data_IF_494048390533
#
_entry.id   IF_494048390533
#
_cell.length_a   1.000
_cell.length_b   1.000
_cell.length_c   1.000
_cell.angle_alpha   90.00
_cell.angle_beta   90.00
_cell.angle_gamma   90.00
#
_symmetry.space_group_name_H-M   'P 1'
#
loop_
_entity.id
_entity.type
_entity.pdbx_description
1 polymer ?
#
# COMPACT_ATOMS: atom_id res chain seq x y z
N UNK A 1 18.34 -10.80 49.65
CA UNK A 1 17.94 -9.76 48.38
C UNK A 1 17.13 -10.77 47.64
N UNK A 2 15.80 -10.77 47.77
CA UNK A 2 15.08 -10.37 46.41
C UNK A 2 14.71 -9.84 45.56
N UNK A 3 14.74 -9.95 44.05
CA UNK A 3 14.83 -8.83 43.27
C UNK A 3 13.77 -8.79 42.65
N UNK A 4 12.47 -8.88 43.47
CA UNK A 4 11.15 -8.47 42.84
C UNK A 4 11.33 -7.90 41.25
N UNK A 5 10.66 -8.65 40.29
CA UNK A 5 10.57 -8.46 39.05
C UNK A 5 9.12 -7.34 39.40
N UNK A 6 9.18 -6.40 37.59
CA UNK A 6 7.93 -5.30 38.20
C UNK A 6 6.78 -5.92 37.57
N UNK A 7 5.91 -6.32 38.00
CA UNK A 7 4.71 -6.50 37.40
C UNK A 7 3.93 -6.03 36.61
N UNK A 8 4.31 -5.28 35.59
CA UNK A 8 3.23 -4.47 34.52
C UNK A 8 1.75 -4.69 34.15
N UNK A 9 0.93 -4.41 34.81
CA UNK A 9 -0.21 -5.19 35.01
C UNK A 9 -0.59 -5.00 33.20
N UNK A 10 -1.10 -5.73 32.79
CA UNK A 10 -2.19 -6.24 31.72
C UNK A 10 -3.02 -6.12 31.75
N UNK A 11 -3.59 -4.64 31.70
CA UNK A 11 -4.99 -4.59 31.92
C UNK A 11 -5.26 -3.88 30.47
N UNK A 12 -5.10 -4.76 29.65
CA UNK A 12 -5.83 -4.60 28.18
C UNK A 12 -7.31 -5.22 27.90
N UNK A 13 -8.09 -4.54 28.14
CA UNK A 13 -9.54 -5.68 28.22
C UNK A 13 -9.58 -6.19 26.97
N UNK A 14 -9.67 -7.55 26.66
CA UNK A 14 -10.33 -7.93 25.31
C UNK A 14 -11.53 -7.69 24.82
N UNK A 15 -11.48 -6.71 24.26
CA UNK A 15 -13.06 -6.13 23.86
C UNK A 15 -12.73 -7.22 22.29
N UNK A 16 -13.93 -7.95 21.94
CA UNK A 16 -14.00 -8.39 20.84
C UNK A 16 -14.01 -6.85 19.56
N UNK A 17 -12.78 -6.77 18.92
CA UNK A 17 -12.24 -6.44 17.95
C UNK A 17 -13.37 -5.89 16.52
N UNK A 18 -14.37 -4.75 16.92
CA UNK A 18 -15.32 -5.18 15.71
C UNK A 18 -15.17 -4.82 14.62
N UNK A 19 -15.58 -4.67 13.46
CA UNK A 19 -14.95 -4.45 12.49
C UNK A 19 -14.79 -2.81 11.58
N UNK A 20 -15.88 -2.43 12.31
CA UNK A 20 -15.76 -0.87 12.56
C UNK A 20 -14.72 -0.24 12.90
N UNK A 21 -14.03 -0.46 13.75
CA UNK A 21 -12.41 -0.24 14.21
C UNK A 21 -11.64 0.08 13.01
N UNK A 22 -11.75 -0.97 11.39
CA UNK A 22 -10.84 -1.04 10.68
C UNK A 22 -11.75 -0.75 9.22
N UNK A 23 -12.79 0.30 9.71
CA UNK A 23 -13.84 0.64 8.64
C UNK A 23 -12.88 1.55 7.45
N UNK A 24 -12.16 2.41 8.17
CA UNK A 24 -11.79 3.55 7.64
C UNK A 24 -10.34 3.19 6.96
N UNK A 25 -9.26 1.99 7.45
CA UNK A 25 -8.50 1.47 6.83
C UNK A 25 -8.93 0.69 5.47
N UNK A 26 -10.49 -0.15 5.40
CA UNK A 26 -10.39 -0.76 4.16
C UNK A 26 -11.23 0.36 2.93
N UNK A 27 -11.55 1.07 3.90
CA UNK A 27 -12.39 2.13 2.63
C UNK A 27 -10.78 2.86 1.48
N UNK A 28 -9.80 3.10 3.05
CA UNK A 28 -8.57 3.46 2.08
C UNK A 28 -8.14 2.97 1.13
N UNK A 29 -8.14 1.35 1.29
CA UNK A 29 -7.77 -0.10 0.57
C UNK A 29 -8.10 0.27 -0.69
N UNK A 30 -9.97 -0.34 -0.69
CA UNK A 30 -10.70 0.17 -1.34
C UNK A 30 -10.49 1.21 -2.72
N UNK A 31 -10.91 2.42 -1.99
CA UNK A 31 -10.31 3.35 -2.54
C UNK A 31 -9.27 3.70 -3.13
N UNK A 32 -7.92 3.53 -2.72
CA UNK A 32 -6.62 2.89 -3.42
C UNK A 32 -6.83 2.49 -4.52
N UNK A 33 -6.98 1.12 -4.34
CA UNK A 33 -7.15 0.02 -5.51
C UNK A 33 -8.22 0.45 -6.53
N UNK A 34 -9.32 1.25 -6.57
CA UNK A 34 -10.16 2.56 -7.32
C UNK A 34 -9.70 3.30 -8.22
N UNK A 35 -8.27 4.19 -7.10
CA UNK A 35 -8.06 5.22 -7.78
C UNK A 35 -6.99 4.32 -9.02
N UNK A 36 -6.05 3.40 -9.01
CA UNK A 36 -5.06 2.93 -9.82
C UNK A 36 -6.14 2.20 -10.57
N UNK A 37 -7.30 1.56 -10.48
CA UNK A 37 -8.18 1.02 -11.97
C UNK A 37 -8.58 2.39 -12.40
N UNK A 38 -8.70 3.60 -11.92
CA UNK A 38 -9.74 4.18 -12.46
C UNK A 38 -8.23 5.59 -13.26
N UNK A 39 -6.86 5.18 -12.74
CA UNK A 39 -6.02 5.96 -13.34
C UNK A 39 -5.27 5.39 -14.75
N UNK A 40 -5.19 3.70 -14.92
CA UNK A 40 -4.73 2.92 -15.99
C UNK A 40 -6.04 3.09 -16.77
N UNK A 41 -7.28 3.22 -16.65
CA UNK A 41 -8.74 3.35 -18.03
C UNK A 41 -8.71 4.96 -18.62
N UNK A 42 -8.04 5.40 -17.35
CA UNK A 42 -7.81 7.23 -18.27
C UNK A 42 -6.58 7.01 -18.81
N UNK A 43 -5.15 6.90 -18.54
CA UNK A 43 -3.69 6.94 -18.88
C UNK A 43 -3.38 6.27 -20.27
N UNK A 44 -3.27 7.12 -21.10
CA UNK A 44 -2.33 6.58 -22.19
C UNK A 44 -1.40 5.60 -22.04
N UNK A 45 -1.50 4.51 -22.84
CA UNK A 45 0.18 3.82 -23.19
C UNK A 45 0.34 4.27 -24.39
N UNK A 46 1.83 5.09 -24.44
CA UNK A 46 2.41 5.01 -25.92
C UNK A 46 2.36 3.32 -26.65
N UNK A 47 2.24 2.96 -28.07
CA UNK A 47 2.05 2.40 -29.25
C UNK A 47 3.54 1.36 -29.14
N UNK A 48 4.24 2.02 -28.48
CA UNK A 48 5.71 1.62 -27.98
C UNK A 48 5.99 0.94 -26.75
N UNK A 49 5.10 1.08 -25.97
CA UNK A 49 5.35 0.55 -24.49
C UNK A 49 3.32 -0.17 -24.51
N UNK A 50 3.15 -1.11 -25.12
CA UNK A 50 1.89 -1.84 -24.50
C UNK A 50 1.94 -2.77 -23.73
N UNK A 51 1.58 -2.89 -22.71
CA UNK A 51 2.39 -3.74 -21.67
C UNK A 51 1.17 -5.29 -22.06
N UNK A 52 1.88 -5.95 -22.10
CA UNK A 52 1.05 -7.81 -22.31
C UNK A 52 1.42 -8.25 -20.83
N UNK A 53 1.83 -8.18 -20.06
CA UNK A 53 1.98 -8.48 -18.81
C UNK A 53 2.65 -7.63 -17.75
N UNK A 54 2.46 -7.78 -16.04
CA UNK A 54 2.72 -6.99 -15.40
C UNK A 54 4.01 -6.48 -15.01
N UNK A 55 4.72 -7.54 -15.33
CA UNK A 55 6.09 -7.18 -15.47
C UNK A 55 6.48 -5.97 -16.14
N UNK A 56 6.06 -6.52 -17.69
CA UNK A 56 6.19 -5.25 -18.48
C UNK A 56 5.88 -4.03 -18.45
N UNK A 57 4.55 -3.74 -17.83
CA UNK A 57 3.80 -2.46 -17.38
C UNK A 57 4.83 -1.74 -16.42
N UNK A 58 5.68 -2.84 -15.54
CA UNK A 58 6.98 -2.27 -14.33
C UNK A 58 7.60 -1.60 -15.34
N UNK A 59 8.31 -1.99 -16.42
CA UNK A 59 9.24 -2.21 -17.27
C UNK A 59 8.95 -0.45 -17.77
N UNK A 60 7.87 -0.63 -18.54
CA UNK A 60 7.71 0.70 -19.28
C UNK A 60 6.60 1.92 -18.77
N UNK A 61 6.63 1.61 -16.93
CA UNK A 61 6.15 2.54 -16.27
C UNK A 61 6.97 3.51 -16.25
N UNK A 62 8.27 3.94 -16.07
CA UNK A 62 9.06 4.93 -16.53
C UNK A 62 9.08 5.99 -17.58
N UNK A 63 8.41 5.25 -18.82
CA UNK A 63 8.66 6.06 -19.77
C UNK A 63 6.32 6.97 -20.32
N UNK A 64 5.81 6.31 -18.92
CA UNK A 64 4.19 7.06 -18.80
C UNK A 64 4.75 8.41 -18.70
N UNK A 65 5.15 9.40 -17.85
CA UNK A 65 5.26 10.72 -18.07
C UNK A 65 5.84 11.50 -19.11
N UNK A 66 6.42 10.98 -20.59
CA UNK A 66 6.89 11.37 -21.18
C UNK A 66 5.85 12.27 -22.33
N UNK A 67 4.81 11.79 -22.09
CA UNK A 67 3.59 12.63 -22.69
C UNK A 67 3.26 13.69 -21.92
N UNK A 68 3.72 14.09 -20.77
CA UNK A 68 3.60 15.10 -19.88
C UNK A 68 1.58 15.16 -19.69
N UNK A 69 1.46 14.24 -19.66
CA UNK A 69 -0.26 14.26 -18.93
C UNK A 69 0.21 13.46 -17.50
N UNK A 70 -0.87 14.58 -16.70
CA UNK A 70 -1.31 14.51 -15.09
C UNK A 70 -1.21 12.79 -14.55
N UNK A 71 -2.47 12.57 -15.56
CA UNK A 71 -2.84 10.72 -15.43
C UNK A 71 -2.13 9.30 -15.49
N UNK A 72 -1.12 10.15 -16.33
CA UNK A 72 -0.04 9.49 -16.63
C UNK A 72 1.46 9.23 -15.51
N UNK A 73 1.41 10.61 -15.01
CA UNK A 73 2.79 10.94 -13.75
C UNK A 73 1.89 10.10 -12.98
N UNK A 74 0.48 10.24 -12.36
CA UNK A 74 -0.32 9.71 -11.22
C UNK A 74 0.14 8.29 -11.31
N UNK A 75 -0.43 7.36 -12.54
CA UNK A 75 -0.28 5.84 -12.54
C UNK A 75 0.90 5.52 -12.41
N UNK A 76 2.31 6.25 -12.76
CA UNK A 76 3.59 5.47 -12.05
C UNK A 76 3.31 6.06 -11.06
N UNK A 77 3.10 7.21 -10.29
CA UNK A 77 3.32 7.03 -8.49
C UNK A 77 2.43 6.12 -7.50
N UNK A 78 0.94 5.92 -8.86
CA UNK A 78 0.22 4.74 -7.51
C UNK A 78 0.99 3.56 -8.09
N UNK A 79 1.43 2.80 -9.22
CA UNK A 79 2.09 1.88 -8.93
C UNK A 79 3.59 1.52 -8.24
N UNK A 80 4.22 2.68 -8.70
CA UNK A 80 5.73 2.41 -7.65
C UNK A 80 5.22 2.59 -6.11
N UNK A 81 4.00 3.27 -5.68
CA UNK A 81 3.69 4.08 -4.45
C UNK A 81 3.19 2.09 -3.77
N UNK A 82 2.54 1.04 -4.69
CA UNK A 82 2.02 -0.14 -3.67
C UNK A 82 2.98 -1.13 -3.62
N UNK A 83 3.73 -1.31 -4.14
CA UNK A 83 4.95 -2.13 -3.33
C UNK A 83 6.07 -1.46 -2.00
N UNK A 84 5.91 0.04 -2.23
CA UNK A 84 6.60 0.52 -1.03
C UNK A 84 5.40 0.64 0.41
N UNK A 85 4.07 1.15 0.02
CA UNK A 85 3.45 0.49 1.28
C UNK A 85 3.19 -0.81 1.67
N UNK A 86 3.31 -1.81 0.66
CA UNK A 86 3.96 -3.15 1.02
C UNK A 86 4.52 -3.55 1.70
N UNK A 87 5.87 -3.19 1.25
CA UNK A 87 6.96 -3.31 2.35
C UNK A 87 7.09 -2.53 3.69
N UNK A 88 6.50 -1.22 3.79
CA UNK A 88 6.04 -0.79 5.04
C UNK A 88 5.36 -1.24 5.54
N UNK A 89 4.12 -2.12 5.52
CA UNK A 89 3.24 -2.75 6.26
C UNK A 89 4.07 -4.16 6.73
N UNK A 90 4.83 -5.00 5.91
CA UNK A 90 5.62 -6.12 6.49
C UNK A 90 6.73 -5.61 7.51
N UNK A 91 7.77 -4.39 7.26
CA UNK A 91 8.78 -4.09 8.20
C UNK A 91 7.65 -3.81 9.39
N UNK A 92 6.59 -2.90 9.42
CA UNK A 92 5.86 -2.62 10.81
C UNK A 92 5.56 -4.12 11.43
N UNK A 93 4.83 -5.17 10.78
CA UNK A 93 4.45 -6.23 11.45
C UNK A 93 5.84 -6.97 11.65
N UNK A 94 7.12 -7.10 11.02
CA UNK A 94 8.07 -7.61 11.66
C UNK A 94 8.73 -7.09 13.05
N UNK A 95 8.49 -5.46 12.58
CA UNK A 95 8.90 -5.01 13.76
C UNK A 95 8.38 -5.33 15.49
N UNK A 96 7.44 -5.49 14.97
CA UNK A 96 6.46 -5.52 16.09
C UNK A 96 6.24 -7.00 16.85
N UNK A 97 6.83 -7.77 16.17
CA UNK A 97 7.17 -9.50 16.57
C UNK A 97 8.15 -9.47 17.63
N UNK A 98 8.73 -8.62 18.02
CA UNK A 98 10.53 -8.39 19.05
C UNK A 98 10.06 -7.96 20.38
N UNK A 99 8.68 -7.45 20.68
CA UNK A 99 8.27 -6.87 21.89
C UNK A 99 7.48 -8.31 22.27
#
# INVERSE_FOLDING_TARGET
MSKARPTVPTHHGYGEVRVSRYFTLYLAQIAWLALGLYLNAIAYWPSTCTPDNIIEAYGCSMRLPENGGWSEAALLTWMWATPILIALEISRRVGKSKD
#
